data_IF_553146350802
#
_entry.id   IF_553146350802
#
_cell.length_a   1.000
_cell.length_b   1.000
_cell.length_c   1.000
_cell.angle_alpha   90.00
_cell.angle_beta   90.00
_cell.angle_gamma   90.00
#
_symmetry.space_group_name_H-M   'P 1'
#
loop_
_entity.id
_entity.type
_entity.pdbx_description
1 polymer ?
#
# COMPACT_ATOMS: atom_id res chain seq x y z
N UNK A 1 -42.82 3.91 17.99
CA UNK A 1 -41.46 5.01 17.67
C UNK A 1 -40.59 3.82 16.46
N UNK A 2 -41.17 3.74 15.96
CA UNK A 2 -39.75 2.60 14.91
C UNK A 2 -38.62 3.84 14.98
N UNK A 3 -37.31 2.75 15.12
CA UNK A 3 -36.09 3.08 14.64
C UNK A 3 -35.64 2.24 13.49
N UNK A 4 -36.00 2.69 12.77
CA UNK A 4 -35.45 1.88 11.51
C UNK A 4 -33.79 1.80 11.33
N UNK A 5 -33.60 0.67 11.63
CA UNK A 5 -32.37 0.26 11.13
C UNK A 5 -31.91 0.28 9.86
N UNK A 6 -30.82 1.31 9.56
CA UNK A 6 -30.17 1.05 8.33
C UNK A 6 -29.02 0.46 8.59
N UNK A 7 -28.88 -0.76 8.28
CA UNK A 7 -27.66 -1.55 7.62
C UNK A 7 -27.97 -1.19 6.39
N UNK A 8 -26.83 -0.08 6.05
CA UNK A 8 -26.49 0.63 4.80
C UNK A 8 -25.54 -0.41 4.59
N UNK A 9 -25.34 -1.00 3.53
CA UNK A 9 -24.46 -1.71 2.72
C UNK A 9 -23.66 -0.68 2.24
N UNK A 10 -22.24 -0.41 3.17
CA UNK A 10 -21.61 0.55 2.87
C UNK A 10 -20.34 0.32 2.10
N UNK A 11 -20.43 0.63 0.58
CA UNK A 11 -19.78 0.22 -0.48
C UNK A 11 -18.26 0.26 -0.49
N UNK A 12 -17.61 -0.75 -0.13
CA UNK A 12 -16.28 -0.84 -0.13
C UNK A 12 -15.55 0.06 -0.88
N UNK A 13 -14.82 0.90 -0.14
CA UNK A 13 -14.13 2.08 -1.11
C UNK A 13 -13.26 1.12 -2.15
N UNK A 14 -12.82 1.04 -3.15
CA UNK A 14 -12.04 0.85 -4.11
C UNK A 14 -11.07 1.79 -5.30
N UNK A 15 -10.24 2.13 -4.69
CA UNK A 15 -9.08 2.66 -5.77
C UNK A 15 -7.74 2.03 -5.83
N UNK A 16 -7.01 3.03 -7.27
CA UNK A 16 -5.89 2.30 -7.23
C UNK A 16 -4.73 3.54 -6.81
N UNK A 17 -4.20 2.58 -6.18
CA UNK A 17 -2.71 3.03 -6.73
C UNK A 17 -1.22 2.85 -7.19
N UNK A 18 -0.59 3.82 -7.12
CA UNK A 18 0.65 3.68 -7.97
C UNK A 18 1.94 3.55 -7.25
N UNK A 19 3.23 2.99 -7.40
CA UNK A 19 4.66 3.01 -6.51
C UNK A 19 5.14 4.65 -7.08
N UNK A 20 5.20 5.00 -6.34
CA UNK A 20 5.84 6.65 -6.28
C UNK A 20 6.93 6.77 -5.15
N UNK A 21 7.86 6.97 -6.02
CA UNK A 21 9.22 8.25 -4.35
C UNK A 21 8.73 9.49 -3.94
N UNK A 22 7.22 10.19 -5.01
CA UNK A 22 7.01 11.46 -4.81
C UNK A 22 7.00 11.73 -3.21
N UNK A 23 7.83 12.78 -2.96
CA UNK A 23 7.47 13.14 -1.42
C UNK A 23 8.26 12.54 -0.41
N UNK A 24 8.95 11.38 -0.91
CA UNK A 24 9.29 10.29 -0.35
C UNK A 24 10.68 11.07 1.09
N UNK A 25 11.51 12.47 0.95
CA UNK A 25 11.88 12.67 1.73
C UNK A 25 11.29 13.21 2.81
N UNK A 26 10.76 13.93 2.43
CA UNK A 26 9.46 14.82 3.87
C UNK A 26 8.75 13.37 4.51
N UNK A 27 8.20 12.37 3.60
CA UNK A 27 7.58 11.41 4.78
C UNK A 27 8.55 10.74 5.52
N UNK A 28 9.53 10.46 4.92
CA UNK A 28 11.22 10.10 5.94
C UNK A 28 11.44 10.91 7.03
N UNK A 29 11.28 12.69 6.92
CA UNK A 29 11.59 13.11 7.59
C UNK A 29 10.42 12.90 9.23
N UNK A 30 9.18 13.35 8.82
CA UNK A 30 8.37 13.19 9.34
C UNK A 30 8.67 11.68 10.15
N UNK A 31 8.60 10.58 9.82
CA UNK A 31 8.94 9.44 11.01
C UNK A 31 10.03 9.34 11.88
N UNK A 32 10.70 10.09 11.31
CA UNK A 32 12.43 9.98 12.18
C UNK A 32 12.84 10.67 12.68
N UNK A 33 12.51 12.20 12.01
CA UNK A 33 13.00 13.41 12.91
C UNK A 33 11.69 13.41 14.47
N UNK A 34 12.68 14.44 15.74
CA UNK A 34 11.69 14.63 16.62
C UNK A 34 11.32 15.57 16.63
N UNK A 35 9.79 15.98 17.20
CA UNK A 35 9.47 17.26 17.50
C UNK A 35 10.52 18.19 17.87
N UNK A 36 10.74 18.08 18.93
CA UNK A 36 12.24 18.45 19.84
C UNK A 36 13.58 18.65 18.95
N UNK A 37 13.52 18.77 17.72
CA UNK A 37 15.21 18.26 17.11
C UNK A 37 15.71 17.46 16.88
N UNK A 38 16.38 16.90 16.09
CA UNK A 38 17.21 15.76 16.00
C UNK A 38 16.71 14.57 15.66
N UNK A 39 17.97 13.69 14.86
CA UNK A 39 17.28 12.34 14.54
C UNK A 39 16.61 11.04 15.06
N UNK A 40 16.22 10.24 15.03
CA UNK A 40 15.91 9.24 15.98
C UNK A 40 17.05 8.17 16.11
N UNK A 41 17.35 7.47 17.20
CA UNK A 41 18.15 6.62 17.56
C UNK A 41 18.20 5.28 17.83
N UNK A 42 16.72 5.04 17.25
CA UNK A 42 16.29 3.88 17.51
C UNK A 42 15.88 3.18 15.73
N UNK A 43 16.15 3.65 14.82
CA UNK A 43 16.57 3.29 13.57
C UNK A 43 17.66 2.92 13.55
N UNK A 44 18.07 1.54 12.99
CA UNK A 44 19.21 0.63 12.92
C UNK A 44 19.96 1.47 11.42
N UNK A 45 20.47 2.17 11.39
CA UNK A 45 20.84 3.30 10.41
C UNK A 45 21.29 4.75 10.57
N UNK A 46 21.68 5.50 9.76
CA UNK A 46 21.64 7.01 9.73
C UNK A 46 20.47 7.62 8.86
N UNK A 47 19.60 7.90 9.82
CA UNK A 47 18.47 8.47 8.91
C UNK A 47 18.30 10.14 8.79
N UNK A 48 20.10 10.41 8.83
CA UNK A 48 19.82 11.88 8.54
C UNK A 48 20.36 11.71 6.94
N UNK A 49 21.72 11.09 7.03
CA UNK A 49 22.44 10.67 6.05
C UNK A 49 21.55 9.83 4.74
N UNK A 50 20.47 9.64 5.28
CA UNK A 50 19.53 8.76 4.36
C UNK A 50 18.21 9.78 3.55
N UNK A 51 18.07 10.86 4.57
CA UNK A 51 17.17 12.09 4.08
C UNK A 51 18.16 12.48 3.17
N UNK A 52 19.30 13.14 3.81
CA UNK A 52 20.10 14.15 2.61
C UNK A 52 19.97 13.40 1.39
N UNK A 53 20.22 12.19 1.12
CA UNK A 53 20.49 11.50 0.43
C UNK A 53 18.76 11.31 -1.00
N UNK A 54 17.93 11.03 -0.10
CA UNK A 54 16.48 11.20 -1.00
C UNK A 54 16.87 12.76 -1.72
N UNK A 55 16.79 13.90 -0.60
CA UNK A 55 16.82 14.90 -1.28
C UNK A 55 17.18 15.22 -2.70
N UNK A 56 18.70 14.38 -2.63
CA UNK A 56 19.19 14.71 -3.77
C UNK A 56 18.58 13.85 -4.76
N UNK A 57 17.72 13.02 -4.71
CA UNK A 57 17.32 12.41 -6.17
C UNK A 57 16.07 13.52 -6.43
N UNK A 58 15.37 14.27 -5.82
CA UNK A 58 14.53 15.21 -6.00
C UNK A 58 12.90 15.14 -5.86
N UNK A 59 12.11 15.76 -5.96
CA UNK A 59 10.34 15.47 -5.43
C UNK A 59 9.84 14.31 -6.03
N UNK A 60 10.67 14.08 -6.87
CA UNK A 60 9.91 12.74 -7.81
C UNK A 60 10.77 11.56 -8.11
N UNK A 61 11.39 11.07 -7.29
CA UNK A 61 12.44 10.13 -7.67
C UNK A 61 11.68 8.89 -8.36
N UNK A 62 12.48 7.98 -9.38
CA UNK A 62 11.93 6.85 -9.24
C UNK A 62 11.81 5.33 -8.26
N UNK A 63 10.92 5.10 -7.94
CA UNK A 63 10.58 3.76 -7.12
C UNK A 63 11.84 2.87 -6.67
N UNK A 64 13.39 2.44 -7.57
CA UNK A 64 13.85 1.83 -7.18
C UNK A 64 14.96 2.66 -6.88
N UNK A 65 15.40 4.09 -7.47
CA UNK A 65 16.35 4.60 -6.70
C UNK A 65 16.17 5.35 -5.40
N UNK A 66 14.59 4.77 -4.70
CA UNK A 66 14.36 5.65 -3.02
C UNK A 66 14.98 3.99 -2.43
N UNK A 67 14.52 2.30 -3.43
CA UNK A 67 15.03 1.52 -2.42
C UNK A 67 16.43 1.42 -2.75
N UNK A 68 17.50 1.89 -3.77
CA UNK A 68 19.01 2.04 -3.41
C UNK A 68 18.99 3.00 -2.41
N UNK A 69 18.64 4.31 -1.77
CA UNK A 69 18.87 4.65 -0.27
C UNK A 69 18.89 3.84 0.63
N UNK A 70 17.13 3.86 0.52
CA UNK A 70 16.66 3.16 1.95
C UNK A 70 16.91 2.04 2.48
N UNK A 71 17.11 0.96 1.25
CA UNK A 71 17.31 -0.65 1.06
C UNK A 71 16.06 -1.50 0.90
N UNK A 72 14.97 -0.93 0.87
CA UNK A 72 13.90 -1.39 0.94
C UNK A 72 12.68 -0.42 0.32
N UNK A 73 11.54 -1.43 -0.03
CA UNK A 73 10.16 -1.45 -1.12
C UNK A 73 9.82 -0.70 -0.66
N UNK A 74 9.33 -0.83 1.09
CA UNK A 74 8.06 -0.25 1.41
C UNK A 74 7.53 1.65 1.55
N UNK A 75 8.99 1.91 0.93
CA UNK A 75 8.66 3.47 1.17
C UNK A 75 8.13 4.18 -0.59
N UNK A 76 8.02 3.17 -1.22
CA UNK A 76 7.57 3.35 -2.85
C UNK A 76 7.19 2.76 -3.76
N UNK A 77 6.76 1.34 -3.25
CA UNK A 77 6.04 0.33 -3.39
C UNK A 77 4.77 -0.08 -2.43
N UNK A 78 4.08 -0.80 -3.26
CA UNK A 78 2.83 -1.63 -2.99
C UNK A 78 2.73 -3.05 -3.04
N UNK A 79 2.82 -4.06 -1.36
CA UNK A 79 2.77 -5.02 -1.15
C UNK A 79 1.49 -5.94 -1.55
N UNK A 80 1.60 -6.87 -2.21
CA UNK A 80 0.25 -7.57 -2.43
C UNK A 80 -0.15 -8.76 -1.49
N UNK A 81 -1.37 -8.47 -1.12
CA UNK A 81 -1.61 -9.36 0.01
C UNK A 81 -2.08 -10.38 -0.57
N UNK A 82 -2.10 -10.93 -2.28
CA UNK A 82 -2.55 -12.04 -2.77
C UNK A 82 -1.25 -13.17 -3.29
N UNK A 83 -0.24 -12.51 -3.62
CA UNK A 83 0.41 -13.08 -4.10
C UNK A 83 1.85 -13.15 -3.11
N UNK A 84 1.78 -12.14 -2.10
CA UNK A 84 2.88 -11.36 -1.49
C UNK A 84 4.35 -11.22 -2.02
N UNK A 85 3.91 -10.29 -2.81
CA UNK A 85 5.28 -9.75 -3.89
C UNK A 85 5.04 -8.08 -3.47
N UNK A 86 6.03 -7.55 -3.89
CA UNK A 86 6.03 -5.85 -4.01
C UNK A 86 5.51 -5.44 -5.36
N UNK A 87 4.92 -4.52 -5.96
CA UNK A 87 4.43 -4.32 -6.95
C UNK A 87 4.48 -2.98 -7.18
N UNK A 88 4.13 -2.25 -8.37
CA UNK A 88 4.34 -1.08 -9.15
C UNK A 88 2.78 -0.58 -8.81
N UNK A 89 1.61 -1.47 -8.92
CA UNK A 89 0.21 -1.55 -8.74
C UNK A 89 -0.41 -2.09 -8.26
N UNK A 90 -1.46 -1.51 -7.01
CA UNK A 90 -2.61 -2.03 -6.63
C UNK A 90 -4.03 -1.76 -6.38
N UNK A 91 -4.98 -2.22 -6.89
CA UNK A 91 -6.27 -1.78 -6.65
C UNK A 91 -6.28 -1.97 -5.02
N UNK A 92 -6.70 -1.28 -4.02
CA UNK A 92 -7.08 -1.52 -2.36
C UNK A 92 -8.48 -1.10 -2.36
N UNK A 93 -8.63 -2.45 -1.33
CA UNK A 93 -10.29 -3.01 -1.30
C UNK A 93 -10.22 -2.27 0.49
N UNK A 94 -11.21 -2.02 1.06
CA UNK A 94 -11.52 -1.38 1.96
C UNK A 94 -11.40 -0.15 2.27
N UNK A 95 -12.16 0.38 3.78
CA UNK A 95 -12.19 1.77 4.30
C UNK A 95 -11.41 2.05 5.36
N UNK A 96 -10.19 2.43 5.57
CA UNK A 96 -9.66 2.72 6.93
C UNK A 96 -9.63 4.26 7.20
N UNK A 97 -9.23 4.31 8.45
CA UNK A 97 -8.79 6.02 9.13
C UNK A 97 -7.11 5.38 9.36
N UNK A 98 -6.99 4.05 9.28
CA UNK A 98 -5.68 4.26 9.69
C UNK A 98 -4.38 2.51 8.92
N UNK A 99 -5.21 2.37 8.16
CA UNK A 99 -4.30 1.05 6.83
C UNK A 99 -4.55 -0.04 7.41
N UNK A 100 -5.58 -0.32 8.38
CA UNK A 100 -5.05 -1.56 8.56
C UNK A 100 -6.53 -2.47 7.70
N UNK A 101 -7.78 -2.02 8.00
CA UNK A 101 -8.88 -2.85 6.84
C UNK A 101 -8.80 -2.77 5.35
N UNK A 102 -7.69 -1.98 5.04
CA UNK A 102 -7.02 -1.85 3.66
C UNK A 102 -6.43 -3.46 3.35
N UNK A 103 -7.31 -3.98 1.61
CA UNK A 103 -6.34 -5.17 0.96
C UNK A 103 -5.58 -4.68 -0.44
N UNK A 104 -4.75 -4.16 -0.24
CA UNK A 104 -3.77 -3.99 -1.36
C UNK A 104 -3.43 -5.33 -2.66
N UNK A 105 -4.05 -5.09 -3.69
CA UNK A 105 -4.20 -6.92 -4.78
C UNK A 105 -3.98 -5.85 -5.84
N UNK A 106 -2.43 -6.42 -6.29
CA UNK A 106 -1.78 -6.54 -7.91
C UNK A 106 -2.91 -7.22 -9.08
N UNK A 107 -2.56 -6.28 -10.20
CA UNK A 107 -3.60 -6.77 -11.32
C UNK A 107 -4.06 -8.59 -11.37
N UNK A 108 -2.88 -9.50 -11.44
CA UNK A 108 -2.66 -10.45 -11.74
C UNK A 108 -3.44 -11.14 -10.61
N UNK A 109 -3.74 -11.37 -9.45
CA UNK A 109 -3.88 -11.69 -7.98
C UNK A 109 -6.19 -11.59 -8.44
N UNK A 110 -5.95 -10.00 -8.64
CA UNK A 110 -7.08 -9.56 -9.13
C UNK A 110 -8.50 -10.40 -10.16
N UNK A 111 -7.17 -10.69 -11.37
CA UNK A 111 -7.67 -11.28 -12.52
C UNK A 111 -7.66 -12.92 -12.19
N UNK A 112 -6.93 -13.79 -11.54
CA UNK A 112 -7.32 -14.52 -10.43
C UNK A 112 -8.29 -15.04 -10.05
N UNK A 113 -8.58 -13.54 -9.02
CA UNK A 113 -9.97 -13.45 -7.92
C UNK A 113 -11.15 -14.03 -9.01
N UNK A 114 -11.05 -12.43 -10.02
CA UNK A 114 -12.33 -12.89 -10.73
C UNK A 114 -12.49 -14.09 -11.70
N UNK A 115 -11.76 -14.87 -12.08
CA UNK A 115 -11.66 -16.20 -12.69
C UNK A 115 -12.53 -17.23 -11.89
N UNK A 116 -11.44 -17.07 -10.67
CA UNK A 116 -12.51 -17.95 -9.63
C UNK A 116 -13.54 -17.97 -9.52
N UNK A 117 -14.07 -16.59 -9.21
CA UNK A 117 -15.36 -15.71 -9.22
C UNK A 117 -16.50 -16.70 -10.27
N UNK A 118 -15.75 -16.54 -11.73
CA UNK A 118 -16.60 -16.76 -12.68
C UNK A 118 -17.39 -18.80 -12.86
N UNK A 119 -15.78 -19.12 -12.26
CA UNK A 119 -16.15 -20.36 -12.05
C UNK A 119 -16.43 -20.96 -10.46
N UNK A 120 -16.73 -20.65 -9.71
CA UNK A 120 -17.87 -20.28 -8.64
C UNK A 120 -19.29 -20.13 -9.05
N UNK A 121 -19.78 -19.18 -9.90
CA UNK A 121 -20.87 -19.06 -10.64
C UNK A 121 -21.59 -20.03 -11.30
N UNK A 122 -20.77 -21.11 -11.79
CA UNK A 122 -21.23 -22.00 -12.69
C UNK A 122 -21.93 -22.97 -12.02
N UNK A 123 -23.03 -22.61 -12.36
CA UNK A 123 -24.01 -24.75 -12.05
C UNK A 123 -23.31 -25.57 -11.65
N UNK A 124 -23.62 -26.27 -10.41
CA UNK A 124 -22.67 -27.85 -10.08
C UNK A 124 -23.28 -29.05 -10.55
N UNK A 125 -22.17 -28.98 -12.00
CA UNK A 125 -23.44 -30.23 -12.49
C UNK A 125 -23.04 -31.87 -11.79
N UNK A 126 -23.29 -32.18 -11.31
CA UNK A 126 -23.14 -33.29 -10.23
C UNK A 126 -22.95 -34.25 -11.05
N UNK A 127 -21.87 -35.20 -11.00
CA UNK A 127 -21.78 -36.35 -11.73
C UNK A 127 -23.12 -37.34 -11.58
N UNK A 128 -23.57 -37.50 -12.66
CA UNK A 128 -24.55 -38.80 -13.04
C UNK A 128 -23.73 -40.82 -12.46
#
# INVERSE_FOLDING_TARGET
>A
MFQSGHDGFKMTEVRIKTASGHGVAERWRKRYYYSQGGWSKAFLGDPEQIYERLCALGQHPKPDDVVDVIGNKSWSGHFCRGCDEWVDKVVVFGHSRNGEDEIDLCPDCIEAAHQALIDFAKPYDKPV
#
